data_IF_087586246838
#
_entry.id   IF_087586246838
#
_cell.length_a   1.000
_cell.length_b   1.000
_cell.length_c   1.000
_cell.angle_alpha   90.00
_cell.angle_beta   90.00
_cell.angle_gamma   90.00
#
_symmetry.space_group_name_H-M   'P 1'
#
loop_
_entity.id
_entity.type
_entity.pdbx_description
1 polymer ?
#
# COMPACT_ATOMS: atom_id res chain seq x y z
N UNK A 1 -18.98 5.05 -4.05
CA UNK A 1 -17.56 4.41 -3.55
C UNK A 1 -17.72 4.38 -1.87
N UNK A 2 -17.36 3.42 -1.43
CA UNK A 2 -17.04 3.61 0.28
C UNK A 2 -16.02 3.38 0.55
N UNK A 3 -16.43 4.25 1.43
CA UNK A 3 -14.54 4.34 2.29
C UNK A 3 -14.66 4.06 3.58
N UNK A 4 -13.25 3.83 3.96
CA UNK A 4 -12.69 3.49 5.44
C UNK A 4 -11.96 4.53 5.85
N UNK A 5 -12.50 5.38 6.98
CA UNK A 5 -11.36 6.38 8.02
C UNK A 5 -10.25 5.60 8.33
N UNK A 6 -9.01 5.97 8.39
CA UNK A 6 -7.78 5.52 8.94
C UNK A 6 -8.23 6.36 10.47
N UNK A 7 -7.13 5.70 11.04
CA UNK A 7 -6.98 6.32 12.55
C UNK A 7 -6.13 7.95 12.15
N UNK A 8 -5.71 8.35 11.40
CA UNK A 8 -5.43 9.90 11.34
C UNK A 8 -6.41 10.81 10.37
N UNK A 9 -7.50 9.97 10.10
CA UNK A 9 -8.44 11.09 9.90
C UNK A 9 -8.79 11.20 8.04
N UNK A 10 -7.67 10.32 7.15
CA UNK A 10 -7.60 9.75 5.91
C UNK A 10 -8.88 9.07 5.66
N UNK A 11 -9.43 9.17 4.22
CA UNK A 11 -10.48 8.08 3.96
C UNK A 11 -10.30 7.48 3.18
N UNK A 12 -9.69 5.82 3.05
CA UNK A 12 -9.12 4.96 2.48
C UNK A 12 -10.47 4.27 1.47
N UNK A 13 -10.61 4.13 0.45
CA UNK A 13 -11.31 3.47 -0.62
C UNK A 13 -11.59 1.54 -0.19
N UNK A 14 -12.25 1.23 0.19
CA UNK A 14 -12.74 -0.26 0.96
C UNK A 14 -12.23 -1.56 -0.51
N UNK A 15 -12.25 -0.41 -1.72
CA UNK A 15 -11.81 -1.47 -3.05
C UNK A 15 -10.80 -0.77 -3.51
N UNK A 16 -8.92 -1.39 -3.32
CA UNK A 16 -8.57 -1.32 -4.36
C UNK A 16 -8.22 -2.35 -5.25
N UNK A 17 -7.26 -1.75 -6.34
CA UNK A 17 -6.59 -2.70 -7.33
C UNK A 17 -5.22 -2.97 -7.17
N UNK A 18 -4.55 -4.12 -7.11
CA UNK A 18 -3.28 -4.28 -6.42
C UNK A 18 -2.69 -4.83 -8.36
N UNK A 19 -1.29 -4.58 -8.54
CA UNK A 19 -0.84 -4.59 -9.67
C UNK A 19 0.58 -5.79 -9.45
N UNK A 20 0.47 -6.58 -8.65
CA UNK A 20 1.43 -7.80 -8.57
C UNK A 20 1.63 -8.71 -9.35
N UNK A 21 2.58 -9.02 -9.53
CA UNK A 21 2.83 -10.09 -10.65
C UNK A 21 2.34 -9.56 -11.81
N UNK A 22 2.10 -8.47 -12.37
CA UNK A 22 2.31 -7.47 -13.81
C UNK A 22 3.57 -7.08 -14.05
N UNK A 23 4.82 -7.60 -14.69
CA UNK A 23 5.60 -7.00 -14.55
C UNK A 23 5.95 -6.17 -16.18
N UNK A 24 4.84 -6.48 -17.39
CA UNK A 24 4.65 -6.38 -18.25
C UNK A 24 4.46 -4.77 -18.45
N UNK A 25 4.92 -4.00 -18.90
CA UNK A 25 5.08 -2.35 -18.86
C UNK A 25 3.41 -1.91 -19.35
N UNK A 26 3.51 -2.50 -20.64
CA UNK A 26 1.73 -2.02 -21.51
C UNK A 26 0.80 -2.75 -21.02
N UNK A 27 1.03 -4.00 -20.57
CA UNK A 27 0.01 -4.85 -19.42
C UNK A 27 -0.70 -4.58 -18.25
N UNK A 28 0.70 -3.79 -17.87
CA UNK A 28 0.23 -3.10 -16.30
C UNK A 28 -0.40 -1.38 -16.77
N UNK A 29 0.01 -0.75 -17.75
CA UNK A 29 -0.72 0.48 -18.17
C UNK A 29 -1.70 0.05 -18.46
N UNK A 30 -2.57 -1.13 -19.25
CA UNK A 30 -3.75 -1.32 -19.78
C UNK A 30 -4.94 -1.92 -18.36
N UNK A 31 -4.26 -2.70 -17.81
CA UNK A 31 -4.92 -3.08 -16.56
C UNK A 31 -5.36 -2.03 -15.55
N UNK A 32 -4.48 -1.25 -15.34
CA UNK A 32 -4.67 0.03 -14.29
C UNK A 32 -5.38 0.82 -14.76
N UNK A 33 -5.58 0.93 -16.19
CA UNK A 33 -6.80 1.88 -17.42
C UNK A 33 -8.22 1.74 -17.11
N UNK A 34 -7.80 0.14 -17.24
CA UNK A 34 -9.57 -0.45 -17.23
C UNK A 34 -9.52 -0.67 -15.43
N UNK A 35 -9.02 -0.81 -14.83
CA UNK A 35 -9.67 -0.75 -13.73
C UNK A 35 -10.13 0.59 -13.11
N UNK A 36 -9.18 1.85 -13.29
CA UNK A 36 -9.70 3.28 -13.32
C UNK A 36 -11.06 3.25 -14.21
N UNK A 37 -11.79 3.33 -15.45
CA UNK A 37 -12.53 3.49 -16.15
C UNK A 37 -13.60 2.97 -15.42
N UNK A 38 -13.79 0.94 -14.79
CA UNK A 38 -14.76 0.42 -14.19
C UNK A 38 -15.26 1.20 -12.86
N UNK A 39 -14.31 2.49 -12.50
CA UNK A 39 -14.45 3.27 -10.93
C UNK A 39 -13.64 2.76 -9.72
N UNK A 40 -12.39 1.94 -10.04
CA UNK A 40 -11.69 1.86 -8.90
C UNK A 40 -10.61 3.48 -9.13
N UNK A 41 -10.54 3.71 -7.30
CA UNK A 41 -9.92 4.81 -7.21
C UNK A 41 -8.36 4.32 -6.43
N UNK A 42 -8.40 3.21 -5.63
CA UNK A 42 -7.17 2.94 -4.83
C UNK A 42 -6.37 1.89 -6.00
N UNK A 43 -5.24 2.09 -5.96
CA UNK A 43 -4.44 1.64 -7.05
C UNK A 43 -3.10 1.41 -5.97
N UNK A 44 -2.55 -0.21 -5.99
CA UNK A 44 -1.80 -0.65 -5.39
C UNK A 44 -0.90 -1.27 -5.40
N UNK A 45 0.82 -0.89 -5.53
CA UNK A 45 1.88 -1.20 -6.32
C UNK A 45 3.20 -1.41 -5.17
N UNK A 46 4.13 -1.45 -5.92
CA UNK A 46 5.41 -1.45 -4.84
C UNK A 46 6.20 -1.29 -5.79
N UNK A 47 7.84 -0.57 -4.94
CA UNK A 47 9.19 -0.23 -5.57
C UNK A 47 9.53 -1.62 -6.38
N UNK A 48 9.51 -2.97 -5.52
CA UNK A 48 10.24 -4.21 -5.98
C UNK A 48 8.85 -5.03 -7.39
N UNK A 49 7.71 -4.33 -7.32
CA UNK A 49 7.48 -4.95 -8.98
C UNK A 49 7.76 -3.95 -10.31
N UNK A 50 8.36 -3.13 -9.94
CA UNK A 50 9.23 -2.42 -11.20
C UNK A 50 8.00 -2.32 -12.12
N UNK A 51 6.99 -2.06 -11.56
CA UNK A 51 5.63 -1.51 -12.55
C UNK A 51 5.46 0.08 -12.05
N UNK A 52 5.89 0.62 -11.30
CA UNK A 52 5.80 1.91 -11.05
C UNK A 52 5.54 3.24 -11.80
N UNK A 53 6.50 3.07 -13.12
CA UNK A 53 6.06 4.03 -14.17
C UNK A 53 5.06 3.74 -14.92
N UNK A 54 4.55 2.29 -15.12
CA UNK A 54 3.06 1.84 -15.88
C UNK A 54 2.38 2.28 -15.26
N UNK A 55 2.33 2.23 -14.06
CA UNK A 55 1.07 2.85 -12.81
C UNK A 55 0.80 4.28 -13.07
N UNK A 56 1.84 5.15 -13.36
CA UNK A 56 1.83 6.57 -13.42
C UNK A 56 1.69 7.26 -14.88
N UNK A 57 1.59 6.21 -15.85
CA UNK A 57 1.06 6.46 -16.81
C UNK A 57 -0.09 6.11 -17.23
N UNK A 58 -0.50 5.21 -16.19
CA UNK A 58 -2.21 4.84 -16.71
C UNK A 58 -2.90 6.25 -16.07
N UNK A 59 -2.36 6.65 -14.71
CA UNK A 59 -2.91 7.45 -13.87
C UNK A 59 -3.20 9.10 -14.58
N UNK A 60 -2.06 9.13 -15.30
CA UNK A 60 -2.13 10.74 -16.12
C UNK A 60 -3.04 10.36 -17.13
N UNK A 61 -2.95 9.54 -17.53
CA UNK A 61 -3.71 9.29 -19.16
C UNK A 61 -5.25 9.00 -18.86
N UNK A 62 -5.65 8.62 -17.41
CA UNK A 62 -7.36 8.66 -17.17
C UNK A 62 -7.88 10.24 -16.91
N UNK A 63 -6.75 11.22 -16.80
CA UNK A 63 -7.50 12.80 -16.59
C UNK A 63 -8.71 12.57 -15.51
N UNK A 64 -8.52 11.64 -14.29
CA UNK A 64 -9.15 11.87 -12.92
C UNK A 64 -7.92 12.37 -12.27
N UNK A 65 -8.54 13.72 -11.40
CA UNK A 65 -7.96 14.31 -10.58
C UNK A 65 -7.76 14.12 -9.16
N UNK A 66 -6.22 14.25 -8.92
CA UNK A 66 -5.44 13.48 -8.40
C UNK A 66 -5.96 13.20 -6.86
N UNK A 67 -6.57 13.91 -6.73
CA UNK A 67 -7.56 14.04 -5.54
C UNK A 67 -8.55 12.87 -5.21
N UNK A 68 -9.20 12.97 -6.28
CA UNK A 68 -10.16 11.64 -6.35
C UNK A 68 -9.26 10.59 -6.52
N UNK A 69 -7.83 9.53 -6.65
CA UNK A 69 -7.39 8.63 -6.25
C UNK A 69 -6.41 7.98 -4.84
N UNK A 70 -6.23 7.48 -4.84
CA UNK A 70 -5.71 6.66 -3.54
C UNK A 70 -4.72 5.90 -4.20
N UNK A 71 -3.50 6.03 -3.77
CA UNK A 71 -2.34 5.47 -4.82
C UNK A 71 -1.30 5.28 -3.59
N UNK A 72 -1.34 3.94 -3.57
CA UNK A 72 -0.59 3.27 -2.51
C UNK A 72 0.96 2.30 -3.26
N UNK A 73 2.02 2.86 -2.72
CA UNK A 73 3.75 2.13 -2.78
C UNK A 73 4.27 1.73 -1.44
N UNK A 74 4.70 0.58 -1.75
CA UNK A 74 5.89 0.33 -0.66
C UNK A 74 7.31 0.09 -0.82
N UNK A 75 7.75 0.40 0.18
CA UNK A 75 9.53 0.07 0.44
C UNK A 75 9.58 -0.96 0.79
N UNK A 76 11.18 -1.61 -0.29
CA UNK A 76 11.11 -3.13 -0.22
C UNK A 76 12.44 -3.58 0.80
N UNK A 77 12.94 -4.49 1.02
CA UNK A 77 13.68 -4.59 2.49
C UNK A 77 15.11 -3.87 2.05
N UNK A 78 15.49 -4.30 0.60
CA UNK A 78 17.13 -3.67 0.31
C UNK A 78 16.56 -1.62 0.66
N UNK A 79 15.69 -1.55 0.97
CA UNK A 79 15.42 0.15 0.76
C UNK A 79 14.96 0.62 2.63
N UNK A 80 15.43 -0.31 3.72
CA UNK A 80 15.08 0.02 5.23
C UNK A 80 16.19 0.48 4.67
N UNK A 81 16.21 1.48 6.59
CA UNK A 81 16.90 2.16 7.44
C UNK A 81 16.52 3.91 6.89
N UNK A 82 16.59 4.70 7.74
CA UNK A 82 16.14 6.49 7.12
C UNK A 82 16.88 6.72 6.25
N UNK A 83 17.51 7.01 5.73
CA UNK A 83 18.52 7.26 4.57
C UNK A 83 17.92 6.70 3.13
N UNK A 84 17.81 5.75 2.99
CA UNK A 84 17.00 4.70 2.35
C UNK A 84 16.22 5.03 1.77
N UNK A 85 15.26 4.75 2.77
CA UNK A 85 13.71 5.13 3.00
C UNK A 85 13.14 7.05 2.33
N UNK A 86 14.27 7.55 2.73
CA UNK A 86 14.02 8.88 2.01
C UNK A 86 14.24 9.21 0.78
N UNK A 87 15.08 8.41 0.18
CA UNK A 87 15.24 8.42 -1.51
C UNK A 87 14.80 7.17 -2.29
N UNK A 88 14.25 6.30 -1.26
CA UNK A 88 13.22 5.08 -2.11
C UNK A 88 12.23 5.88 -2.21
N UNK A 89 11.24 7.23 -1.27
CA UNK A 89 9.84 8.01 -1.62
C UNK A 89 10.33 8.32 -2.94
N UNK A 90 11.42 9.63 -3.12
CA UNK A 90 11.71 10.90 -3.75
C UNK A 90 11.66 9.60 -5.15
N UNK A 91 12.28 8.13 -5.69
CA UNK A 91 12.52 7.43 -6.69
C UNK A 91 11.10 6.91 -7.11
N UNK A 92 10.49 6.31 -5.81
CA UNK A 92 8.82 5.45 -6.23
C UNK A 92 8.00 7.18 -6.45
N UNK A 93 7.94 8.50 -6.37
CA UNK A 93 7.46 9.46 -6.68
C UNK A 93 7.49 9.86 -8.13
N UNK A 94 8.99 9.77 -8.51
CA UNK A 94 9.74 9.98 -10.09
C UNK A 94 9.18 9.19 -10.62
N UNK A 95 9.00 7.80 -10.25
CA UNK A 95 8.62 6.78 -11.20
C UNK A 95 7.43 6.57 -11.87
N UNK A 96 6.22 6.83 -10.53
CA UNK A 96 4.89 7.51 -10.45
C UNK A 96 4.29 8.22 -11.44
N UNK A 97 5.06 9.40 -11.33
CA UNK A 97 5.05 11.15 -11.66
C UNK A 97 4.12 11.50 -11.12
N UNK A 98 4.31 12.12 -9.59
CA UNK A 98 3.47 12.13 -9.21
C UNK A 98 4.40 13.02 -7.65
N UNK A 99 3.44 13.99 -6.32
CA UNK A 99 4.06 14.84 -5.56
C UNK A 99 4.04 14.36 -4.70
N UNK A 100 3.04 13.30 -4.36
CA UNK A 100 2.78 12.46 -2.83
C UNK A 100 2.23 11.33 -3.39
N UNK A 101 2.22 11.12 -2.29
CA UNK A 101 1.37 9.43 -2.00
C UNK A 101 0.15 9.54 -1.08
N UNK A 102 -1.09 8.68 -1.05
CA UNK A 102 -1.91 8.46 0.07
C UNK A 102 -1.72 7.46 0.73
N UNK A 103 -0.94 6.70 0.41
CA UNK A 103 -0.20 5.80 1.41
C UNK A 103 0.92 5.27 0.98
N UNK A 104 2.09 4.93 2.09
CA UNK A 104 3.61 4.02 2.20
C UNK A 104 3.67 3.09 3.02
N UNK A 105 3.85 2.42 2.75
CA UNK A 105 4.27 1.03 3.64
C UNK A 105 5.36 0.36 3.77
N UNK A 106 5.64 0.31 4.47
CA UNK A 106 6.81 -0.99 4.91
C UNK A 106 6.62 -2.55 4.47
N UNK A 107 7.43 -2.72 3.23
CA UNK A 107 6.50 -4.11 2.70
C UNK A 107 6.99 -5.29 3.35
N UNK A 108 8.04 -5.63 3.90
CA UNK A 108 8.44 -6.41 4.80
C UNK A 108 8.98 -6.16 5.94
N UNK A 109 8.85 -6.91 6.47
CA UNK A 109 9.14 -6.84 8.76
C UNK A 109 10.66 -7.02 8.59
N UNK A 110 11.64 -7.06 7.95
CA UNK A 110 12.94 -7.38 7.98
C UNK A 110 13.80 -5.92 7.60
N UNK A 111 15.40 -6.61 8.10
CA UNK A 111 16.16 -5.07 8.06
C UNK A 111 15.99 -3.85 9.27
N UNK A 112 16.48 -3.05 9.10
CA UNK A 112 16.61 -1.40 9.39
C UNK A 112 15.01 -0.69 9.55
N UNK A 113 13.67 -1.56 9.86
CA UNK A 113 12.58 -1.07 9.30
C UNK A 113 12.14 0.26 10.84
N UNK A 114 12.89 -0.18 11.64
CA UNK A 114 12.60 1.01 12.47
C UNK A 114 13.51 2.55 12.05
N UNK A 115 14.69 2.15 11.53
CA UNK A 115 15.09 3.76 10.51
C UNK A 115 14.11 3.97 9.58
N UNK A 116 13.53 3.22 8.93
CA UNK A 116 12.60 2.94 7.77
C UNK A 116 11.15 4.26 8.34
N UNK A 117 10.78 3.53 9.76
CA UNK A 117 10.13 3.91 10.74
C UNK A 117 9.92 5.57 10.65
N UNK A 118 11.52 6.03 11.34
CA UNK A 118 11.25 6.80 11.35
C UNK A 118 11.65 7.90 10.43
N UNK A 119 11.78 7.42 9.25
CA UNK A 119 11.85 8.31 7.96
C UNK A 119 10.51 8.05 7.23
N UNK A 120 9.68 7.45 7.22
CA UNK A 120 8.54 7.80 6.93
C UNK A 120 7.36 8.87 7.95
N UNK A 121 7.93 8.96 9.33
CA UNK A 121 7.16 9.44 9.67
C UNK A 121 7.31 11.02 9.80
N UNK A 122 8.91 10.93 9.51
CA UNK A 122 9.13 12.97 9.20
C UNK A 122 8.85 13.04 7.34
N UNK A 123 8.62 12.20 6.72
CA UNK A 123 7.74 11.85 5.21
C UNK A 123 6.31 12.40 5.40
N UNK A 124 5.59 11.89 6.03
CA UNK A 124 4.69 12.27 6.81
C UNK A 124 4.27 14.13 7.38
N UNK A 125 4.77 14.14 8.36
CA UNK A 125 5.27 15.45 8.58
C UNK A 125 5.29 16.47 7.93
N UNK A 126 5.88 15.72 7.01
CA UNK A 126 6.34 17.03 5.71
C UNK A 126 5.29 17.59 4.62
N UNK A 127 4.07 16.33 4.68
CA UNK A 127 2.84 15.68 3.59
C UNK A 127 3.03 15.28 2.43
N UNK A 128 4.30 14.32 2.55
CA UNK A 128 5.20 14.39 1.24
C UNK A 128 4.51 12.58 1.08
N UNK A 129 3.44 12.01 2.56
CA UNK A 129 2.66 11.28 2.49
C UNK A 129 1.80 11.64 3.41
N UNK A 130 0.68 11.05 2.80
CA UNK A 130 -1.54 11.76 3.87
C UNK A 130 -1.44 10.32 4.73
N UNK A 131 -1.23 9.20 4.77
CA UNK A 131 -0.91 8.11 5.36
C UNK A 131 0.55 7.00 5.68
N UNK A 132 0.81 6.42 6.74
CA UNK A 132 1.74 5.58 6.76
C UNK A 132 1.48 4.42 7.18
N UNK A 133 2.04 3.10 7.09
CA UNK A 133 1.71 1.96 7.29
C UNK A 133 2.65 0.75 7.00
N UNK A 134 2.36 -0.19 7.15
CA UNK A 134 3.11 -1.54 7.06
C UNK A 134 2.48 -2.35 6.51
N UNK A 135 3.33 -3.58 6.26
CA UNK A 135 2.88 -5.00 5.54
C UNK A 135 3.48 -6.55 6.21
N UNK A 136 2.16 -7.41 6.28
CA UNK A 136 3.14 -8.24 7.04
C UNK A 136 3.52 -8.58 8.42
N UNK A 137 3.13 -7.22 9.19
CA UNK A 137 3.87 -7.27 10.25
C UNK A 137 2.87 -8.50 11.35
N UNK A 138 3.14 -9.35 11.79
CA UNK A 138 2.74 -9.88 12.97
C UNK A 138 2.36 -9.55 14.13
N UNK A 139 1.23 -10.16 15.37
CA UNK A 139 1.01 -8.93 16.34
C UNK A 139 1.85 -8.26 17.08
N UNK A 140 3.14 -9.42 17.30
CA UNK A 140 4.00 -9.09 17.95
C UNK A 140 5.03 -7.96 17.59
N UNK A 141 5.67 -8.10 16.36
CA UNK A 141 6.52 -7.11 15.50
C UNK A 141 5.53 -5.97 15.26
N UNK A 142 4.34 -5.59 15.16
CA UNK A 142 3.03 -4.84 15.27
C UNK A 142 3.44 -3.79 16.76
N UNK A 143 2.79 -4.77 17.68
CA UNK A 143 3.34 -3.96 18.83
C UNK A 143 4.37 -3.55 19.19
N UNK A 144 5.66 -4.28 19.26
CA UNK A 144 7.05 -3.77 18.80
C UNK A 144 6.92 -2.41 18.53
N UNK A 145 6.66 -2.59 16.79
CA UNK A 145 6.78 -1.04 16.75
C UNK A 145 5.54 0.04 16.71
N UNK A 146 4.37 -0.24 17.14
CA UNK A 146 3.55 0.73 17.75
C UNK A 146 4.71 1.12 19.39
N UNK A 147 5.06 0.60 20.16
CA UNK A 147 5.68 0.69 21.13
C UNK A 147 6.48 1.81 20.96
N UNK A 148 7.41 1.87 20.16
CA UNK A 148 8.54 2.60 19.78
C UNK A 148 8.49 3.53 18.62
N UNK A 149 6.93 3.75 18.08
CA UNK A 149 6.48 5.20 17.41
C UNK A 149 5.71 6.23 17.81
N UNK A 150 6.60 7.66 16.96
CA UNK A 150 5.53 8.50 17.52
C UNK A 150 4.37 8.04 16.60
N UNK A 151 4.12 7.85 15.67
CA UNK A 151 2.87 7.66 14.69
C UNK A 151 2.51 6.23 14.47
N UNK A 152 1.14 5.80 15.11
CA UNK A 152 0.84 4.87 14.59
C UNK A 152 0.93 4.64 13.54
N UNK A 153 1.10 3.24 12.51
CA UNK A 153 0.72 2.56 11.56
C UNK A 153 -1.05 3.15 11.23
N UNK A 154 -1.11 3.41 10.33
CA UNK A 154 -2.78 3.81 9.68
C UNK A 154 -3.11 2.31 9.29
N UNK A 155 -2.62 1.75 8.52
CA UNK A 155 -2.80 0.60 8.41
C UNK A 155 -1.65 -0.69 7.88
N UNK A 156 -2.19 -1.97 8.17
CA UNK A 156 -1.21 -3.17 8.60
C UNK A 156 -2.21 -4.15 7.18
N UNK A 157 -1.03 -4.16 5.75
CA UNK A 157 -1.67 -4.83 4.56
C UNK A 157 -1.24 -6.39 4.99
N UNK A 158 -1.81 -7.42 5.22
CA UNK A 158 -1.51 -8.86 5.59
C UNK A 158 -2.69 -9.93 4.54
N UNK A 159 -2.13 -10.43 4.28
CA UNK A 159 -2.68 -11.89 3.37
C UNK A 159 -3.94 -12.53 3.81
N UNK A 160 -5.45 -11.97 3.77
CA UNK A 160 -6.32 -12.19 4.11
C UNK A 160 -7.48 -13.02 3.45
N UNK A 161 -7.85 -14.19 3.40
CA UNK A 161 -9.01 -14.64 2.49
C UNK A 161 -9.06 -15.80 3.30
N UNK A 162 -10.67 -16.56 3.05
CA UNK A 162 -11.29 -17.80 3.52
C UNK A 162 -10.85 -18.44 4.32
N UNK A 163 -9.31 -19.22 4.08
CA UNK A 163 -8.45 -19.94 4.02
C UNK A 163 -7.36 -19.07 4.99
N UNK A 164 -7.20 -18.64 5.27
CA UNK A 164 -6.42 -17.44 6.06
C UNK A 164 -7.18 -16.28 6.72
N UNK A 165 -7.79 -16.42 7.87
CA UNK A 165 -8.89 -15.34 8.06
C UNK A 165 -7.97 -14.36 8.80
N UNK A 166 -7.00 -14.35 9.40
CA UNK A 166 -5.79 -13.66 10.05
C UNK A 166 -6.81 -12.78 11.79
N UNK A 167 -7.86 -14.21 12.23
CA UNK A 167 -8.68 -13.48 13.00
C UNK A 167 -8.24 -12.66 14.65
N UNK A 168 -6.90 -13.41 14.84
CA UNK A 168 -6.00 -12.84 16.09
C UNK A 168 -5.81 -11.37 15.77
N UNK A 169 -4.57 -11.53 14.47
CA UNK A 169 -3.95 -10.45 14.13
C UNK A 169 -4.83 -9.14 13.64
N UNK A 170 -6.27 -9.49 13.06
CA UNK A 170 -6.90 -8.09 13.24
C UNK A 170 -7.61 -7.87 14.30
N UNK A 171 -7.67 -8.67 15.69
CA UNK A 171 -7.96 -8.18 16.63
C UNK A 171 -6.83 -7.35 17.29
N UNK A 172 -5.96 -7.44 17.29
CA UNK A 172 -4.95 -6.79 17.66
C UNK A 172 -4.39 -5.48 16.83
N UNK A 173 -4.77 -5.23 15.64
CA UNK A 173 -4.68 -4.20 14.98
C UNK A 173 -6.21 -2.95 15.22
N UNK A 174 -7.71 -3.68 15.65
CA UNK A 174 -8.36 -3.49 15.60
C UNK A 174 -8.34 -2.37 17.49
N UNK A 175 -7.53 -3.45 18.61
CA UNK A 175 -7.21 -2.65 19.77
C UNK A 175 -6.10 -1.76 19.16
N UNK A 176 -5.47 -1.45 18.41
CA UNK A 176 -4.34 -0.61 18.02
C UNK A 176 -5.45 0.61 16.96
N UNK A 177 -6.44 0.40 16.85
CA UNK A 177 -6.77 1.54 15.98
C UNK A 177 -6.41 1.70 14.82
N UNK A 178 -5.53 0.08 14.42
CA UNK A 178 -4.96 0.06 13.08
C UNK A 178 -6.01 -0.92 11.79
N UNK A 179 -5.52 -0.14 10.52
CA UNK A 179 -6.84 -0.44 9.79
C UNK A 179 -6.21 -1.84 8.99
N UNK A 180 -6.54 -3.24 9.15
CA UNK A 180 -6.54 -4.52 8.47
C UNK A 180 -6.87 -4.05 6.76
N UNK A 181 -5.69 -4.26 6.05
CA UNK A 181 -5.97 -4.35 4.51
C UNK A 181 -5.57 -5.65 4.14
N UNK A 182 -6.58 -6.49 3.09
CA UNK A 182 -6.02 -7.94 2.42
C UNK A 182 -5.61 -7.71 1.32
N UNK A 183 -4.20 -8.37 1.28
CA UNK A 183 -3.90 -8.72 0.07
C UNK A 183 -4.24 -10.19 -0.40
N UNK A 184 -4.01 -10.57 -1.35
CA UNK A 184 -4.78 -11.93 -1.63
C UNK A 184 -6.16 -12.43 -1.61
N UNK A 185 -7.47 -11.56 -1.25
CA UNK A 185 -8.52 -11.90 -0.58
C UNK A 185 -9.38 -13.27 -1.26
N UNK A 186 -8.90 -13.35 -2.37
CA UNK A 186 -9.73 -14.30 -3.43
C UNK A 186 -8.84 -15.47 -3.22
N UNK A 187 -7.44 -15.61 -2.48
CA UNK A 187 -6.61 -16.61 -2.96
C UNK A 187 -5.91 -16.77 -4.27
N UNK A 188 -5.16 -17.27 -4.29
CA UNK A 188 -3.68 -17.60 -5.19
C UNK A 188 -4.61 -19.28 -5.89
N UNK A 189 -5.46 -20.08 -4.91
CA UNK A 189 -5.15 -21.65 -4.83
C UNK A 189 -6.96 -22.02 -5.81
N UNK A 190 -8.02 -21.45 -4.98
CA UNK A 190 -9.00 -21.89 -5.86
C UNK A 190 -10.09 -21.14 -6.89
N UNK A 191 -9.17 -19.78 -7.25
CA UNK A 191 -10.06 -19.06 -7.89
C UNK A 191 -9.04 -17.82 -9.17
N UNK A 192 -7.86 -18.66 -9.25
CA UNK A 192 -6.80 -18.35 -10.31
C UNK A 192 -7.25 -18.05 -11.53
N UNK A 193 -8.18 -18.59 -11.97
CA UNK A 193 -9.35 -18.20 -13.32
C UNK A 193 -10.35 -16.59 -12.88
N UNK A 194 -10.05 -16.56 -11.86
CA UNK A 194 -10.95 -15.09 -11.79
C UNK A 194 -10.30 -14.02 -11.20
N UNK A 195 -9.19 -14.74 -10.89
CA UNK A 195 -8.13 -13.97 -10.48
C UNK A 195 -7.23 -12.29 -11.37
N UNK A 196 -7.40 -12.84 -12.57
CA UNK A 196 -7.01 -11.62 -13.61
C UNK A 196 -8.23 -10.36 -13.83
N UNK A 197 -8.43 -10.02 -12.39
CA UNK A 197 -9.22 -8.84 -12.18
C UNK A 197 -8.91 -8.12 -11.05
N UNK A 198 -8.09 -8.24 -10.61
CA UNK A 198 -7.71 -7.30 -9.60
C UNK A 198 -7.74 -7.85 -7.87
N UNK A 199 -6.61 -7.75 -6.90
CA UNK A 199 -7.02 -8.18 -5.93
C UNK A 199 -7.97 -6.92 -5.00
N UNK A 200 -9.37 -7.71 -4.33
CA UNK A 200 -10.07 -6.20 -3.80
C UNK A 200 -9.29 -7.13 -2.49
N UNK A 201 -9.19 -5.10 -1.66
CA UNK A 201 -8.67 -4.64 -1.32
C UNK A 201 -9.55 -4.63 0.32
#
# INVERSE_FOLDING_TARGET
MDFKELNNGVKMPIQGFGVFQIPDATECERVVTDALAVGYRLIDTASVYGNERAVGMAIRKSGIPREELFITTKAWISEMGYERTLRALDTSLARLGLDYLDLYLIHMPFGDYYGAWRAMEKLYAKGRVRAIGVCNFEPDRLLDLCHNANVIPAVNQIEVHPYTPQTDAIRTMQELGIQAEAWGPVSYTHLRAHETRGNLV
#
